data_IF_112569423704
#
_entry.id   IF_112569423704
#
_cell.length_a   1.000
_cell.length_b   1.000
_cell.length_c   1.000
_cell.angle_alpha   90.00
_cell.angle_beta   90.00
_cell.angle_gamma   90.00
#
_symmetry.space_group_name_H-M   'P 1'
#
loop_
_entity.id
_entity.type
_entity.pdbx_description
1 polymer ?
#
# COMPACT_ATOMS: atom_id res chain seq x y z
N UNK A 1 13.58 8.08 10.51
CA UNK A 1 13.80 7.23 9.31
C UNK A 1 13.81 5.89 9.60
N UNK A 2 12.37 5.08 9.91
CA UNK A 2 12.51 3.53 10.38
C UNK A 2 11.86 2.62 9.43
N UNK A 3 12.80 2.26 8.62
CA UNK A 3 12.99 1.39 7.30
C UNK A 3 13.78 -0.33 7.81
N UNK A 4 12.37 -0.80 8.46
CA UNK A 4 12.16 -2.15 8.82
C UNK A 4 11.34 -2.59 8.00
N UNK A 5 11.94 -3.27 7.07
CA UNK A 5 11.83 -4.07 5.64
C UNK A 5 11.98 -5.80 6.21
N UNK A 6 11.03 -6.71 6.54
CA UNK A 6 11.56 -7.87 6.66
C UNK A 6 10.83 -8.89 5.34
N UNK A 7 11.55 -9.72 4.69
CA UNK A 7 10.95 -10.61 3.75
C UNK A 7 9.47 -10.80 4.43
N UNK A 8 8.35 -11.04 2.91
CA UNK A 8 7.42 -11.25 3.32
C UNK A 8 6.03 -9.83 4.10
N UNK A 9 6.93 -8.87 4.01
CA UNK A 9 6.02 -7.74 4.54
C UNK A 9 5.17 -7.05 3.14
N UNK A 10 6.06 -6.93 2.05
CA UNK A 10 6.11 -6.49 0.73
C UNK A 10 5.29 -7.31 0.08
N UNK A 11 4.13 -7.06 -0.92
CA UNK A 11 3.26 -7.70 -1.33
C UNK A 11 3.07 -6.68 -2.66
N UNK A 12 3.78 -7.87 -4.23
CA UNK A 12 3.37 -6.95 -5.41
C UNK A 12 1.56 -7.06 -5.88
N UNK A 13 1.44 -5.88 -6.44
CA UNK A 13 -0.11 -6.15 -6.90
C UNK A 13 -0.25 -4.91 -7.85
N UNK A 14 -1.36 -5.55 -8.51
CA UNK A 14 -1.72 -4.17 -9.75
C UNK A 14 -3.30 -3.28 -9.36
N UNK A 15 -2.84 -2.15 -9.08
CA UNK A 15 -3.61 -0.86 -8.98
C UNK A 15 -4.72 -1.07 -9.80
N UNK A 16 -5.67 -0.67 -9.26
CA UNK A 16 -6.94 -0.90 -9.44
C UNK A 16 -7.23 0.78 -9.81
N UNK A 17 -6.88 1.48 -9.47
CA UNK A 17 -6.99 3.63 -9.57
C UNK A 17 -5.71 3.82 -9.43
N UNK A 18 -5.32 5.21 -10.12
CA UNK A 18 -3.90 5.41 -9.16
C UNK A 18 -4.18 5.82 -7.46
N UNK A 19 -2.74 5.61 -7.20
CA UNK A 19 -2.57 5.43 -5.87
C UNK A 19 -1.57 6.49 -5.26
N UNK A 20 -1.40 7.21 -4.24
CA UNK A 20 -0.12 7.39 -4.00
C UNK A 20 0.59 6.69 -2.73
N UNK A 21 1.91 7.18 -2.10
CA UNK A 21 2.40 6.61 -1.80
C UNK A 21 1.69 6.38 0.07
N UNK A 22 1.67 5.50 0.90
CA UNK A 22 0.83 5.18 1.57
C UNK A 22 -1.05 5.11 1.83
N UNK A 23 -1.36 5.02 0.41
CA UNK A 23 -2.46 4.82 0.50
C UNK A 23 -2.75 3.20 0.41
N UNK A 24 -3.97 2.87 0.88
CA UNK A 24 -4.85 1.74 1.25
C UNK A 24 -5.19 1.01 -0.17
N UNK A 25 -5.17 -0.29 -0.06
CA UNK A 25 -5.06 -1.01 -0.95
C UNK A 25 -6.03 -1.79 -0.93
N UNK A 26 -7.06 -2.94 -1.11
CA UNK A 26 -7.89 -4.04 -1.05
C UNK A 26 -7.70 -5.27 -2.50
N UNK A 27 -6.74 -5.95 -1.94
CA UNK A 27 -6.29 -6.59 -3.08
C UNK A 27 -7.04 -8.28 -2.62
N UNK A 28 -7.99 -8.63 -3.03
CA UNK A 28 -9.38 -9.27 -3.20
C UNK A 28 -9.33 -9.66 -1.25
N UNK A 29 -9.12 -10.55 -0.44
CA UNK A 29 -9.18 -10.30 1.37
C UNK A 29 -7.79 -9.52 1.80
N UNK A 30 -7.24 -9.40 1.22
CA UNK A 30 -5.42 -8.80 2.18
C UNK A 30 -5.71 -7.24 1.85
N UNK A 31 -5.81 -6.72 2.85
CA UNK A 31 -5.26 -4.93 2.97
C UNK A 31 -3.54 -5.16 2.88
N UNK A 32 -2.93 -4.02 2.08
CA UNK A 32 -1.68 -3.53 2.02
C UNK A 32 -1.98 -2.23 1.95
N UNK A 33 -0.43 -1.10 2.08
CA UNK A 33 -0.36 0.04 2.00
C UNK A 33 0.56 0.24 1.02
N UNK A 34 0.43 1.11 0.06
CA UNK A 34 1.03 1.22 -1.48
C UNK A 34 2.51 1.90 -0.85
N UNK A 35 3.64 1.49 -0.91
CA UNK A 35 5.15 1.75 -0.79
C UNK A 35 4.99 2.96 -1.68
N UNK A 36 4.73 2.95 -3.14
CA UNK A 36 4.97 4.00 -3.48
C UNK A 36 3.97 4.55 -4.31
N UNK A 37 3.85 5.36 -5.09
CA UNK A 37 3.16 6.24 -6.28
C UNK A 37 2.63 4.90 -7.28
N UNK A 38 1.40 4.48 -7.78
CA UNK A 38 1.45 3.46 -8.12
C UNK A 38 0.03 3.77 -9.59
N UNK A 39 0.16 3.87 -10.73
CA UNK A 39 -1.01 4.42 -11.95
C UNK A 39 -1.98 3.11 -12.09
N UNK A 40 -2.75 3.23 -12.33
CA UNK A 40 -4.02 2.53 -12.32
C UNK A 40 -3.06 1.60 -13.98
N UNK A 41 -3.47 -0.46 -13.48
CA UNK A 41 -3.35 -0.73 -14.15
C UNK A 41 -1.90 -1.14 -14.20
N UNK A 42 -0.61 -0.29 -13.42
CA UNK A 42 0.72 -0.80 -13.24
C UNK A 42 0.67 -1.61 -12.13
N UNK A 43 1.70 -2.76 -12.24
CA UNK A 43 1.95 -3.55 -11.06
C UNK A 43 3.20 -2.17 -10.10
N UNK A 44 2.51 -2.60 -8.37
CA UNK A 44 3.07 -2.11 -7.35
C UNK A 44 3.70 -2.85 -6.75
N UNK A 45 3.92 -2.48 -4.86
CA UNK A 45 4.52 -2.74 -4.13
C UNK A 45 3.38 -2.04 -3.07
N UNK A 46 3.17 -3.38 -2.23
CA UNK A 46 1.95 -2.93 -1.39
C UNK A 46 2.61 -3.38 0.54
N UNK A 47 2.54 -3.15 1.40
CA UNK A 47 3.33 -3.46 2.69
C UNK A 47 1.89 -3.89 3.74
N UNK A 48 2.14 -5.08 4.40
CA UNK A 48 0.96 -5.71 5.42
C UNK A 48 1.16 -5.01 6.64
N UNK A 49 2.30 -5.36 7.44
CA UNK A 49 2.11 -4.50 8.49
C UNK A 49 3.72 -3.93 9.13
N UNK A 50 3.49 -2.73 9.77
CA UNK A 50 4.43 -1.89 9.61
C UNK A 50 3.96 -0.52 10.27
N UNK A 51 4.63 0.66 10.70
CA UNK A 51 4.16 1.93 11.05
C UNK A 51 4.50 2.51 9.96
N UNK A 52 3.18 2.46 9.64
CA UNK A 52 2.64 3.28 8.27
C UNK A 52 1.79 4.50 9.00
N UNK A 53 2.25 5.92 7.84
CA UNK A 53 1.45 7.22 8.47
C UNK A 53 0.24 7.50 7.16
N UNK A 54 -0.63 6.63 7.55
CA UNK A 54 -1.79 6.64 6.85
C UNK A 54 -2.94 8.02 7.13
N UNK A 55 -2.98 8.50 6.36
CA UNK A 55 -3.85 10.09 6.34
C UNK A 55 -5.32 9.38 6.89
N UNK A 56 -5.39 10.51 8.10
CA UNK A 56 -7.07 9.74 8.93
C UNK A 56 -7.87 9.71 7.74
N UNK A 57 -8.56 8.47 8.12
CA UNK A 57 -10.20 8.22 6.88
C UNK A 57 -11.08 9.13 7.34
N UNK A 58 -11.14 10.04 6.34
CA UNK A 58 -12.78 11.23 7.00
C UNK A 58 -13.48 10.37 6.23
N UNK A 59 -14.38 9.71 6.92
CA UNK A 59 -15.47 9.23 6.68
C UNK A 59 -16.35 10.09 6.71
N UNK A 60 -17.39 10.25 5.88
CA UNK A 60 -19.18 10.95 5.86
C UNK A 60 -19.67 9.75 6.40
#
# INVERSE_FOLDING_TARGET
MNNFSKSGFVVPFTATRDLASGAGVKIGDMFVVSTGPVLSGARGEGVRTGIVGIAKATGN
#
